data_IF_048503106611
#
_entry.id   IF_048503106611
#
_cell.length_a   1.000
_cell.length_b   1.000
_cell.length_c   1.000
_cell.angle_alpha   90.00
_cell.angle_beta   90.00
_cell.angle_gamma   90.00
#
_symmetry.space_group_name_H-M   'P 1'
#
loop_
_entity.id
_entity.type
_entity.pdbx_description
1 polymer ?
#
# COMPACT_ATOMS: atom_id res chain seq x y z
N UNK A 1 -14.03 20.37 -15.49
CA UNK A 1 -13.33 20.48 -16.94
C UNK A 1 -13.88 19.88 -17.79
N UNK A 2 -14.95 19.62 -19.00
CA UNK A 2 -15.43 18.65 -19.69
C UNK A 2 -14.42 19.42 -21.40
N UNK A 3 -13.19 18.52 -21.47
CA UNK A 3 -13.32 19.28 -22.75
C UNK A 3 -13.51 18.94 -23.71
N UNK A 4 -13.89 20.43 -24.41
CA UNK A 4 -14.59 20.55 -25.79
C UNK A 4 -13.81 19.29 -26.95
N UNK A 5 -14.76 18.60 -27.51
CA UNK A 5 -14.04 17.58 -28.71
C UNK A 5 -13.10 18.12 -29.42
N UNK A 6 -12.07 17.49 -29.42
CA UNK A 6 -11.15 18.09 -30.48
C UNK A 6 -12.15 18.18 -31.89
N UNK A 7 -11.59 19.09 -33.02
CA UNK A 7 -12.55 18.82 -34.37
C UNK A 7 -11.46 18.20 -34.67
N UNK A 8 -12.11 17.45 -35.79
CA UNK A 8 -10.98 16.47 -37.08
C UNK A 8 -10.41 17.45 -37.86
N UNK A 9 -9.04 16.72 -38.18
CA UNK A 9 -8.12 17.57 -38.76
C UNK A 9 -8.33 17.54 -40.44
N UNK A 10 -8.04 18.53 -41.35
CA UNK A 10 -8.56 18.48 -42.79
C UNK A 10 -7.74 17.15 -43.36
N UNK A 11 -9.04 16.74 -44.43
CA UNK A 11 -8.62 15.42 -44.84
C UNK A 11 -6.97 15.19 -45.36
N UNK A 12 -6.86 16.41 -45.87
CA UNK A 12 -5.62 16.59 -46.44
C UNK A 12 -3.83 16.37 -46.22
N UNK A 13 -4.35 17.03 -44.47
CA UNK A 13 -3.31 16.83 -43.42
C UNK A 13 -2.89 15.10 -42.90
N UNK A 14 -4.88 14.36 -42.53
CA UNK A 14 -4.56 13.08 -42.23
C UNK A 14 -4.04 12.39 -43.10
N UNK A 15 -4.21 12.28 -44.44
CA UNK A 15 -3.61 12.16 -45.75
C UNK A 15 -1.71 12.25 -45.68
N UNK A 16 -1.34 13.21 -45.28
CA UNK A 16 -0.13 13.51 -45.37
C UNK A 16 0.70 13.37 -44.45
N UNK A 17 0.21 13.04 -42.79
CA UNK A 17 0.81 12.21 -41.97
C UNK A 17 0.78 11.03 -41.43
N UNK A 18 -0.44 10.22 -42.11
CA UNK A 18 -0.54 8.85 -42.05
C UNK A 18 0.74 8.31 -42.27
N UNK A 19 1.44 8.12 -43.41
CA UNK A 19 3.10 7.17 -43.52
C UNK A 19 3.77 7.61 -42.69
N UNK A 20 3.92 8.71 -42.04
CA UNK A 20 4.51 8.90 -41.07
C UNK A 20 4.13 8.58 -39.77
N UNK A 21 3.07 8.10 -39.20
CA UNK A 21 2.71 7.38 -37.97
C UNK A 21 3.26 6.35 -37.19
N UNK A 22 3.86 5.38 -37.98
CA UNK A 22 4.56 4.37 -37.42
C UNK A 22 6.42 4.94 -36.99
N UNK A 23 7.17 6.19 -37.67
CA UNK A 23 7.92 6.24 -37.03
C UNK A 23 8.08 7.66 -36.41
N UNK A 24 7.26 8.15 -36.23
CA UNK A 24 6.77 9.30 -35.63
C UNK A 24 6.52 8.69 -33.72
N UNK A 25 5.86 7.81 -33.81
CA UNK A 25 5.43 6.75 -32.71
C UNK A 25 6.69 5.88 -32.11
N UNK A 26 7.65 5.11 -33.11
CA UNK A 26 8.81 4.94 -32.53
C UNK A 26 9.88 5.65 -31.97
N UNK A 27 9.58 7.24 -32.70
CA UNK A 27 10.76 8.72 -31.84
C UNK A 27 10.02 8.44 -30.57
N UNK A 28 8.67 8.54 -30.46
CA UNK A 28 7.75 9.46 -29.16
C UNK A 28 7.57 7.72 -28.26
N UNK A 29 7.73 6.59 -28.50
CA UNK A 29 7.55 5.32 -27.55
C UNK A 29 8.78 5.66 -26.78
N UNK A 30 9.85 5.94 -26.85
CA UNK A 30 10.77 5.47 -25.81
C UNK A 30 10.49 6.52 -24.39
N UNK A 31 10.46 7.76 -24.80
CA UNK A 31 10.28 9.35 -24.12
C UNK A 31 8.76 9.07 -22.96
N UNK A 32 7.91 8.67 -24.25
CA UNK A 32 6.69 8.04 -23.51
C UNK A 32 7.23 7.10 -22.07
N UNK A 33 7.92 5.85 -22.82
CA UNK A 33 8.20 4.83 -21.60
C UNK A 33 9.10 5.60 -20.84
N UNK A 34 10.45 6.03 -20.77
CA UNK A 34 11.05 6.73 -19.33
C UNK A 34 10.42 7.86 -18.84
N UNK A 35 9.80 8.65 -19.36
CA UNK A 35 8.25 9.37 -18.12
C UNK A 35 7.70 8.31 -17.11
N UNK A 36 7.26 7.45 -17.99
CA UNK A 36 6.31 5.97 -16.72
C UNK A 36 7.21 5.56 -16.25
N UNK A 37 8.25 4.99 -16.18
CA UNK A 37 9.19 3.99 -15.44
C UNK A 37 9.47 5.32 -14.42
N UNK A 38 9.86 6.76 -14.91
CA UNK A 38 10.12 7.52 -13.49
C UNK A 38 9.04 8.03 -12.69
N UNK A 39 7.88 8.11 -12.86
CA UNK A 39 6.56 8.18 -12.59
C UNK A 39 6.64 7.00 -11.56
N UNK A 40 6.88 5.47 -11.95
CA UNK A 40 6.49 4.09 -11.74
C UNK A 40 7.41 4.04 -10.17
N UNK A 41 8.56 4.35 -10.44
CA UNK A 41 10.16 4.32 -9.37
C UNK A 41 9.30 4.94 -8.50
N UNK A 42 8.84 6.93 -8.57
CA UNK A 42 8.40 7.67 -7.40
C UNK A 42 7.46 6.79 -6.35
N UNK A 43 6.14 6.42 -7.65
CA UNK A 43 5.15 5.90 -6.77
C UNK A 43 5.66 4.68 -5.90
N UNK A 44 6.63 4.09 -6.34
CA UNK A 44 7.20 2.80 -5.85
C UNK A 44 7.98 3.07 -4.20
N UNK A 45 8.81 3.99 -4.35
CA UNK A 45 9.18 5.01 -3.42
C UNK A 45 8.36 5.40 -2.04
N UNK A 46 7.28 6.18 -2.58
CA UNK A 46 6.62 6.39 -1.79
C UNK A 46 5.45 5.85 -0.61
N UNK A 47 5.07 4.20 -1.83
CA UNK A 47 4.73 3.04 -1.15
C UNK A 47 5.57 2.94 -0.15
N UNK A 48 6.71 2.52 -0.43
CA UNK A 48 7.92 2.04 0.25
C UNK A 48 7.89 2.42 1.66
N UNK A 49 8.02 3.85 1.75
CA UNK A 49 8.23 4.99 2.60
C UNK A 49 6.88 5.15 3.45
N UNK A 50 5.79 4.56 2.64
CA UNK A 50 4.18 4.58 3.97
C UNK A 50 4.53 3.05 4.73
N UNK A 51 5.29 2.05 3.87
CA UNK A 51 4.91 0.48 4.63
C UNK A 51 6.11 0.48 5.32
N UNK A 52 6.96 0.79 5.39
CA UNK A 52 7.90 1.55 6.65
C UNK A 52 6.64 2.35 7.60
N UNK A 53 6.26 3.52 7.53
CA UNK A 53 5.95 4.46 8.75
C UNK A 53 4.58 3.34 9.09
N UNK A 54 3.80 2.83 8.08
CA UNK A 54 2.71 1.84 9.03
C UNK A 54 2.80 0.96 10.03
N UNK A 55 3.88 -0.26 9.45
CA UNK A 55 4.73 -1.59 9.86
C UNK A 55 5.23 -1.00 11.28
N UNK A 56 5.58 0.18 11.34
CA UNK A 56 6.50 0.56 12.41
C UNK A 56 5.53 0.73 13.80
N UNK A 57 4.52 1.95 12.96
CA UNK A 57 3.07 1.88 13.91
C UNK A 57 2.25 1.12 14.72
N UNK A 58 2.42 -0.09 13.48
CA UNK A 58 1.41 -1.37 13.85
C UNK A 58 2.44 -1.91 15.23
N UNK A 59 3.48 -2.30 14.84
CA UNK A 59 4.64 -2.70 15.89
C UNK A 59 4.61 -1.97 17.56
N UNK A 60 4.65 -0.66 17.20
CA UNK A 60 4.07 0.07 18.50
C UNK A 60 2.72 -0.30 19.13
N UNK A 61 2.04 -0.40 18.42
CA UNK A 61 0.79 -0.63 18.86
C UNK A 61 0.67 -1.84 19.43
N UNK A 62 1.31 -3.18 18.69
CA UNK A 62 1.06 -4.33 19.58
C UNK A 62 2.06 -4.39 20.31
N UNK A 63 2.96 -3.73 20.52
CA UNK A 63 4.00 -4.05 21.47
C UNK A 63 3.30 -3.21 23.09
N UNK A 64 2.49 -1.94 22.74
CA UNK A 64 1.63 -1.43 23.71
C UNK A 64 0.84 -1.98 24.61
N UNK A 65 0.30 -2.71 23.23
CA UNK A 65 -0.80 -3.83 23.85
C UNK A 65 -0.33 -4.60 24.54
N UNK A 66 0.37 -5.56 24.34
CA UNK A 66 1.48 -6.57 24.58
C UNK A 66 1.83 -5.74 26.24
N UNK A 67 2.98 -5.04 26.63
CA UNK A 67 2.93 -4.40 27.47
C UNK A 67 1.87 -4.14 28.77
N UNK A 68 0.61 -3.60 28.19
CA UNK A 68 -0.80 -3.40 29.10
C UNK A 68 -1.34 -4.51 29.51
N UNK A 69 -0.88 -6.10 28.71
CA UNK A 69 -1.20 -6.83 29.06
C UNK A 69 -0.59 -7.68 30.21
N UNK A 70 0.67 -7.61 30.18
CA UNK A 70 1.22 -8.18 31.17
C UNK A 70 1.34 -7.28 32.76
N UNK A 71 1.48 -5.87 32.66
CA UNK A 71 0.82 -5.26 33.58
C UNK A 71 -0.16 -5.89 34.44
N UNK A 72 -1.42 -6.22 33.28
CA UNK A 72 -2.61 -6.54 33.88
C UNK A 72 -2.60 -8.19 34.80
N UNK A 73 -1.61 -8.89 33.99
CA UNK A 73 -1.15 -10.36 34.81
C UNK A 73 -0.79 -9.75 36.03
N UNK A 74 0.29 -9.06 35.69
CA UNK A 74 1.10 -9.27 37.19
C UNK A 74 0.56 -8.19 38.47
N UNK A 75 -0.77 -7.49 38.07
CA UNK A 75 -1.26 -7.08 38.78
C UNK A 75 -2.79 -7.86 39.58
N UNK A 76 -3.10 -8.78 38.75
CA UNK A 76 -3.97 -10.13 38.84
C UNK A 76 -3.21 -10.93 39.84
N UNK A 77 -2.39 -11.02 40.03
CA UNK A 77 -1.26 -12.29 40.60
C UNK A 77 -0.72 -11.63 41.70
N UNK A 78 -1.07 -10.65 42.39
CA UNK A 78 -1.09 -10.15 43.69
C UNK A 78 -2.27 -9.98 44.29
N UNK A 79 -3.98 -10.26 44.17
CA UNK A 79 -4.77 -10.17 44.27
C UNK A 79 -5.45 -11.46 45.06
N UNK A 80 -4.88 -12.95 44.79
CA UNK A 80 -4.81 -13.96 45.23
C UNK A 80 -5.20 -14.57 46.84
N UNK A 81 -4.98 -13.42 47.39
CA UNK A 81 -4.87 -13.61 49.37
C UNK A 81 -5.62 -14.43 49.85
N UNK A 82 -7.55 -13.69 49.59
CA UNK A 82 -8.62 -14.22 50.26
C UNK A 82 -9.63 -14.15 49.42
N UNK A 83 -9.68 -14.68 48.75
CA UNK A 83 -11.18 -15.63 47.63
C UNK A 83 -11.72 -16.44 47.66
N UNK A 84 -12.79 -16.80 47.45
CA UNK A 84 -13.47 -18.35 47.45
C UNK A 84 -13.26 -18.89 46.61
N UNK A 85 -13.59 -20.11 46.51
CA UNK A 85 -12.89 -21.08 45.64
C UNK A 85 -13.26 -20.65 44.59
N UNK A 86 -14.48 -20.58 43.90
CA UNK A 86 -15.49 -20.17 42.61
C UNK A 86 -14.48 -19.00 42.23
N UNK A 87 -14.29 -17.64 42.71
CA UNK A 87 -13.23 -17.15 42.20
C UNK A 87 -12.09 -17.39 41.95
N UNK A 88 -11.16 -18.14 42.51
CA UNK A 88 -10.18 -18.73 42.34
C UNK A 88 -10.12 -19.42 40.66
N UNK A 89 -11.01 -20.12 40.53
CA UNK A 89 -11.31 -20.71 39.11
C UNK A 89 -11.42 -19.69 38.07
N UNK A 90 -12.10 -18.85 38.19
CA UNK A 90 -12.35 -17.68 37.02
C UNK A 90 -10.97 -17.36 37.07
N UNK A 91 -10.02 -16.56 38.18
CA UNK A 91 -9.10 -15.99 37.59
C UNK A 91 -8.51 -16.59 37.20
N UNK A 92 -7.95 -18.33 37.69
CA UNK A 92 -7.16 -18.76 36.83
C UNK A 92 -7.26 -19.55 35.33
N UNK A 93 -8.66 -19.00 34.77
CA UNK A 93 -8.99 -19.27 33.69
C UNK A 93 -8.59 -17.83 32.55
N UNK A 94 -8.79 -17.11 33.46
CA UNK A 94 -8.63 -15.35 33.03
C UNK A 94 -7.28 -15.43 32.50
N UNK A 95 -6.24 -15.75 33.73
CA UNK A 95 -4.64 -15.87 33.88
C UNK A 95 -4.40 -16.00 32.47
N UNK A 96 -4.84 -18.23 32.38
CA UNK A 96 -4.43 -18.79 31.07
C UNK A 96 -5.05 -18.32 29.98
N UNK A 97 -6.03 -17.79 29.84
CA UNK A 97 -6.81 -16.59 28.21
C UNK A 97 -5.54 -15.46 28.62
N UNK A 98 -5.19 -14.82 29.22
CA UNK A 98 -4.20 -13.74 28.73
C UNK A 98 -2.51 -14.46 28.66
N UNK A 99 -2.15 -15.14 29.11
CA UNK A 99 -1.10 -15.88 28.85
C UNK A 99 -0.95 -16.09 27.25
N UNK A 100 -2.44 -16.77 26.89
CA UNK A 100 -2.23 -17.18 25.22
C UNK A 100 -2.11 -16.15 24.38
N UNK A 101 -3.21 -15.26 24.80
CA UNK A 101 -3.20 -13.68 24.18
C UNK A 101 -1.93 -13.55 24.20
N UNK A 102 -0.91 -13.50 25.45
CA UNK A 102 0.74 -12.71 25.23
C UNK A 102 1.13 -13.63 24.44
N UNK A 103 1.09 -14.80 23.97
CA UNK A 103 1.77 -15.56 23.16
C UNK A 103 1.06 -15.37 21.78
N UNK A 104 0.45 -14.96 21.31
CA UNK A 104 -0.21 -14.49 20.30
C UNK A 104 0.20 -13.33 19.77
N UNK A 105 0.00 -12.00 20.86
CA UNK A 105 0.65 -10.64 20.17
C UNK A 105 2.22 -11.01 20.19
N UNK A 106 2.99 -12.08 20.66
CA UNK A 106 4.26 -11.75 20.22
C UNK A 106 4.46 -12.56 19.10
N UNK A 107 3.54 -13.37 18.17
CA UNK A 107 3.84 -13.81 17.24
C UNK A 107 3.29 -12.43 16.01
N UNK A 108 2.38 -11.94 16.49
CA UNK A 108 1.34 -10.98 15.99
C UNK A 108 2.85 -9.44 15.38
N UNK A 109 3.76 -9.42 16.70
CA UNK A 109 4.58 -8.20 16.65
C UNK A 109 5.68 -8.35 15.40
N UNK A 110 5.66 -9.91 15.35
CA UNK A 110 6.61 -10.26 14.45
C UNK A 110 5.92 -10.48 12.66
N UNK A 111 4.61 -10.63 12.50
CA UNK A 111 4.23 -11.08 11.36
C UNK A 111 3.50 -10.14 10.86
N UNK A 112 2.43 -9.89 11.25
CA UNK A 112 1.57 -8.72 10.76
C UNK A 112 2.36 -7.40 10.48
N UNK A 113 3.28 -6.77 10.99
CA UNK A 113 4.17 -5.55 10.43
C UNK A 113 4.66 -5.52 9.08
N UNK A 114 5.20 -7.33 9.17
CA UNK A 114 5.72 -7.52 7.80
C UNK A 114 4.90 -8.01 6.59
N UNK A 115 3.68 -8.73 7.13
CA UNK A 115 2.35 -9.00 5.96
C UNK A 115 1.93 -7.32 5.62
N UNK A 116 2.12 -6.27 6.57
CA UNK A 116 0.79 -5.20 5.99
C UNK A 116 2.29 -4.18 5.06
N UNK A 117 3.67 -4.69 5.24
CA UNK A 117 4.77 -3.98 4.44
C UNK A 117 4.43 -4.55 2.93
N UNK A 118 4.46 -5.63 2.83
CA UNK A 118 3.89 -6.43 1.27
C UNK A 118 3.04 -6.09 1.00
N UNK A 119 1.45 -5.91 1.36
CA UNK A 119 0.65 -4.78 0.90
C UNK A 119 0.87 -3.51 -0.09
N UNK A 120 2.28 -3.50 0.16
CA UNK A 120 2.64 -2.31 -1.00
C UNK A 120 3.34 -2.07 -1.71
N UNK A 121 3.51 -3.84 -2.13
CA UNK A 121 4.78 -4.14 -2.59
C UNK A 121 4.36 -4.17 -4.36
N UNK A 122 4.56 -3.19 -4.94
CA UNK A 122 4.25 -3.24 -6.80
C UNK A 122 4.52 -4.42 -6.86
N UNK A 123 3.66 -5.36 -7.97
CA UNK A 123 4.42 -7.24 -7.94
C UNK A 123 4.29 -6.69 -9.90
N UNK A 124 4.11 -5.44 -10.11
CA UNK A 124 3.94 -5.65 -11.73
C UNK A 124 3.58 -3.62 -12.15
N UNK A 125 4.24 -3.37 -12.68
CA UNK A 125 3.92 -1.90 -13.37
C UNK A 125 4.21 -1.83 -14.93
N UNK A 126 3.14 -1.43 -15.85
CA UNK A 126 3.42 -1.63 -17.12
C UNK A 126 2.88 -0.20 -17.94
N UNK A 127 3.43 0.33 -18.65
CA UNK A 127 2.73 1.15 -20.06
C UNK A 127 2.33 0.29 -21.37
N UNK A 128 0.98 0.96 -22.08
CA UNK A 128 1.06 0.38 -22.96
C UNK A 128 0.36 1.43 -23.85
N UNK A 129 0.48 1.33 -25.23
CA UNK A 129 0.01 2.33 -26.27
C UNK A 129 -1.35 2.20 -26.45
N UNK A 130 -2.34 2.75 -26.53
CA UNK A 130 -3.53 2.87 -27.20
C UNK A 130 -4.18 3.67 -28.16
N UNK A 131 -2.85 4.49 -28.48
CA UNK A 131 -3.43 5.29 -30.02
C UNK A 131 -2.49 6.39 -29.74
N UNK A 132 -1.65 7.03 -31.32
CA UNK A 132 -1.49 8.26 -31.24
C UNK A 132 -2.21 9.25 -31.92
N UNK A 133 -2.32 10.68 -31.18
CA UNK A 133 -2.86 11.39 -32.00
C UNK A 133 -2.00 12.93 -32.08
N UNK A 134 -2.65 13.41 -33.12
CA UNK A 134 -1.68 14.28 -33.90
C UNK A 134 -2.54 15.68 -33.73
N UNK A 135 -1.93 17.08 -32.83
CA UNK A 135 -2.05 18.35 -32.37
C UNK A 135 -2.38 19.44 -33.99
N UNK A 136 -2.77 19.82 -34.78
CA UNK A 136 -2.65 20.37 -36.19
C UNK A 136 -3.28 21.89 -35.59
N UNK A 137 -2.52 22.87 -35.62
CA UNK A 137 -3.12 24.26 -35.66
C UNK A 137 -4.36 24.90 -36.74
N UNK A 138 -5.07 25.36 -36.39
CA UNK A 138 -6.34 26.08 -37.14
C UNK A 138 -5.54 27.00 -38.27
N UNK A 139 -4.27 27.49 -38.07
CA UNK A 139 -4.06 29.09 -39.29
C UNK A 139 -2.83 28.32 -39.74
N UNK A 140 -2.84 27.82 -40.65
CA UNK A 140 -1.70 27.66 -41.99
C UNK A 140 -2.32 28.26 -43.17
#
# INVERSE_FOLDING_TARGET
LLAERPRPAPAGVAERLRPHAAADFARLWPHVEAEAEARAHDAQQQLEARAHEEQDALRQLLQSQRAALEKQVTQTTLDFGTLPQAERRQIEDDHRHMERRLTQLAQEIQREPAELAELYRVKRARVVPVGLVYLWPEAG
#
